data_IF_078729914899
#
_entry.id   IF_078729914899
#
_cell.length_a   1.000
_cell.length_b   1.000
_cell.length_c   1.000
_cell.angle_alpha   90.00
_cell.angle_beta   90.00
_cell.angle_gamma   90.00
#
_symmetry.space_group_name_H-M   'P 1'
#
loop_
_entity.id
_entity.type
_entity.pdbx_description
1 polymer ?
#
# COMPACT_ATOMS: atom_id res chain seq x y z
N UNK A 1 20.48 12.82 12.08
CA UNK A 1 21.23 11.53 12.12
C UNK A 1 21.62 11.22 13.61
N UNK A 2 21.70 9.95 14.15
CA UNK A 2 21.79 9.20 14.91
C UNK A 2 23.25 8.79 15.10
N UNK A 3 24.33 9.29 15.29
CA UNK A 3 25.76 9.10 14.55
C UNK A 3 26.44 8.54 15.92
N UNK A 4 27.03 7.18 15.75
CA UNK A 4 27.45 5.99 16.77
C UNK A 4 28.71 6.82 16.53
N UNK A 5 29.54 6.24 17.98
CA UNK A 5 30.93 6.99 18.32
C UNK A 5 32.01 6.25 17.87
N UNK A 6 31.80 4.64 17.33
CA UNK A 6 32.32 3.32 16.84
C UNK A 6 32.27 3.57 15.59
N UNK A 7 31.51 4.30 14.71
CA UNK A 7 31.48 4.13 13.62
C UNK A 7 32.72 4.84 12.89
N UNK A 8 33.58 4.34 11.88
CA UNK A 8 34.81 4.86 10.92
C UNK A 8 34.16 6.77 10.70
N UNK A 9 35.04 7.44 10.26
CA UNK A 9 34.72 9.59 9.78
C UNK A 9 33.76 8.71 7.98
N UNK A 10 34.27 7.66 7.66
CA UNK A 10 33.84 7.31 6.20
C UNK A 10 32.00 7.10 6.36
N UNK A 11 31.73 6.21 7.22
CA UNK A 11 30.40 5.40 7.70
C UNK A 11 29.76 6.77 8.10
N UNK A 12 30.18 8.01 9.23
CA UNK A 12 29.55 8.87 9.43
C UNK A 12 28.85 9.87 8.06
N UNK A 13 29.94 9.98 7.14
CA UNK A 13 29.54 10.81 6.01
C UNK A 13 28.51 9.72 5.49
N UNK A 14 28.78 8.50 5.57
CA UNK A 14 26.95 8.33 4.61
C UNK A 14 26.22 8.41 5.47
N UNK A 15 26.00 8.09 6.53
CA UNK A 15 25.04 8.19 7.28
C UNK A 15 24.32 9.65 7.29
N UNK A 16 25.07 10.87 7.46
CA UNK A 16 25.07 12.05 7.49
C UNK A 16 24.37 12.47 5.89
N UNK A 17 24.96 11.79 4.66
CA UNK A 17 24.41 12.15 3.37
C UNK A 17 23.08 11.64 3.29
N UNK A 18 23.43 10.88 3.46
CA UNK A 18 21.46 9.73 3.29
C UNK A 18 20.72 10.21 4.45
N UNK A 19 20.61 10.27 5.31
CA UNK A 19 19.44 11.18 6.13
C UNK A 19 19.19 12.80 5.51
N UNK A 20 20.26 13.37 5.05
CA UNK A 20 19.88 14.70 3.96
C UNK A 20 19.18 14.49 3.00
N UNK A 21 19.38 13.29 2.28
CA UNK A 21 18.45 12.62 0.89
C UNK A 21 17.06 12.27 1.42
N UNK A 22 17.00 11.60 2.47
CA UNK A 22 15.56 11.45 3.16
C UNK A 22 14.83 12.37 3.61
N UNK A 23 15.80 13.57 4.13
CA UNK A 23 14.73 14.78 4.25
C UNK A 23 14.60 15.40 3.44
N UNK A 24 15.09 15.36 2.00
CA UNK A 24 15.07 15.91 0.77
C UNK A 24 13.66 15.40 -0.37
N UNK A 25 13.40 13.95 0.54
CA UNK A 25 12.72 12.92 -0.03
C UNK A 25 11.13 13.27 0.37
N UNK A 26 11.10 13.82 2.06
CA UNK A 26 10.17 13.08 2.82
C UNK A 26 9.46 14.75 2.43
N UNK A 27 10.56 15.73 2.36
CA UNK A 27 9.58 17.47 2.72
C UNK A 27 9.14 17.62 1.12
N UNK A 28 9.59 16.32 0.33
CA UNK A 28 8.87 17.37 -1.32
C UNK A 28 8.07 15.94 -2.03
N UNK A 29 7.96 14.91 -1.28
CA UNK A 29 7.19 13.87 -2.05
C UNK A 29 5.52 14.09 -1.61
N UNK A 30 5.04 13.74 -2.83
CA UNK A 30 3.28 13.79 -2.22
C UNK A 30 3.18 12.95 -1.19
N UNK A 31 3.17 12.00 -0.74
CA UNK A 31 2.37 11.08 0.14
C UNK A 31 2.84 11.66 1.61
N UNK A 32 3.89 12.54 1.68
CA UNK A 32 4.43 13.05 2.59
C UNK A 32 3.85 14.54 3.37
N UNK A 33 2.69 15.07 2.15
CA UNK A 33 2.55 16.24 2.01
C UNK A 33 1.24 16.31 3.71
N UNK A 34 0.82 15.45 4.13
CA UNK A 34 -0.33 14.86 5.20
C UNK A 34 0.09 14.63 6.98
N UNK A 35 1.93 14.40 6.41
CA UNK A 35 2.37 14.03 7.81
C UNK A 35 2.51 15.34 8.74
N UNK A 36 2.05 14.92 9.83
CA UNK A 36 2.65 16.09 10.99
C UNK A 36 4.28 16.61 10.74
N UNK A 37 4.78 17.69 10.61
CA UNK A 37 5.68 17.98 10.72
C UNK A 37 6.34 18.41 12.13
N UNK A 38 5.49 18.42 13.20
CA UNK A 38 6.04 18.72 14.37
C UNK A 38 5.67 17.00 15.60
N UNK A 39 5.73 15.79 14.87
CA UNK A 39 5.70 14.69 15.23
C UNK A 39 6.06 13.80 16.71
N UNK A 40 7.87 15.18 16.71
CA UNK A 40 8.27 14.88 18.24
C UNK A 40 7.12 15.47 19.26
N UNK A 41 6.81 16.75 18.76
CA UNK A 41 6.17 17.23 20.06
C UNK A 41 4.92 16.32 20.19
N UNK A 42 4.11 16.10 19.10
CA UNK A 42 3.03 14.46 18.71
C UNK A 42 3.47 13.56 20.09
N UNK A 43 4.48 13.00 19.49
CA UNK A 43 4.73 11.75 20.25
C UNK A 43 4.95 11.74 21.54
N UNK A 44 5.76 13.00 22.05
CA UNK A 44 5.96 14.09 23.48
C UNK A 44 4.28 14.59 24.27
N UNK A 45 4.02 14.78 23.82
CA UNK A 45 2.41 14.55 24.11
C UNK A 45 1.68 13.22 23.97
N UNK A 46 1.33 12.73 23.12
CA UNK A 46 0.69 10.93 23.29
C UNK A 46 1.61 10.13 24.46
N UNK A 47 3.02 10.42 24.74
CA UNK A 47 3.55 9.60 25.99
C UNK A 47 2.83 10.68 26.83
N UNK A 48 2.72 11.58 27.17
CA UNK A 48 2.08 12.27 28.43
C UNK A 48 0.78 11.82 28.56
N UNK A 49 0.31 12.18 27.85
CA UNK A 49 -1.14 11.08 27.54
C UNK A 49 -1.64 9.92 27.91
N UNK A 50 -0.68 8.70 27.60
CA UNK A 50 -0.59 7.85 28.36
C UNK A 50 0.17 7.33 29.29
N UNK A 51 1.25 7.83 29.81
CA UNK A 51 1.64 8.34 31.40
C UNK A 51 0.61 8.38 32.56
N UNK A 52 -0.32 9.22 32.29
CA UNK A 52 -1.67 9.77 33.11
C UNK A 52 -2.57 8.88 32.49
N UNK A 53 -2.87 8.18 31.92
CA UNK A 53 -3.72 6.93 31.92
C UNK A 53 -3.43 5.69 33.18
N UNK A 54 -1.75 5.52 32.66
CA UNK A 54 -1.05 4.49 33.40
C UNK A 54 -1.03 4.76 34.95
N UNK A 55 -1.34 6.34 35.32
CA UNK A 55 -1.25 6.84 36.50
C UNK A 55 -2.27 6.62 37.58
N UNK A 56 -3.60 6.14 36.62
CA UNK A 56 -4.99 6.07 36.46
C UNK A 56 -5.15 4.40 37.20
N UNK A 57 -5.28 3.89 35.88
CA UNK A 57 -5.46 2.56 35.44
C UNK A 57 -5.02 1.36 35.54
N UNK A 58 -3.55 2.13 36.20
CA UNK A 58 -2.41 0.69 36.30
C UNK A 58 -1.59 0.37 35.13
N UNK A 59 -0.15 0.56 35.48
CA UNK A 59 1.00 0.32 34.13
C UNK A 59 0.48 -1.03 33.52
N UNK A 60 0.10 -1.78 34.09
CA UNK A 60 0.21 -3.30 33.11
C UNK A 60 -1.61 -3.46 32.38
N UNK A 61 -2.05 -2.76 33.11
CA UNK A 61 -3.28 -2.47 32.27
C UNK A 61 -3.67 -1.84 30.95
N UNK A 62 -3.25 -0.76 31.35
CA UNK A 62 -2.48 0.14 30.05
C UNK A 62 -2.19 -0.58 28.90
N UNK A 63 -0.55 -1.00 29.52
CA UNK A 63 0.11 -1.33 28.09
C UNK A 63 -0.59 -2.59 27.69
N UNK A 64 -1.17 -4.10 27.96
CA UNK A 64 -1.92 -4.83 27.49
C UNK A 64 -2.84 -3.98 26.78
N UNK A 65 -3.70 -3.17 27.11
CA UNK A 65 -4.23 -2.69 25.98
C UNK A 65 -3.68 -1.89 24.66
N UNK A 66 -2.58 -1.18 25.09
CA UNK A 66 -1.76 -0.76 23.42
C UNK A 66 -1.18 -1.85 22.83
N UNK A 67 -0.87 -2.70 23.59
CA UNK A 67 -0.72 -4.37 23.01
C UNK A 67 -1.83 -4.81 22.10
N UNK A 68 -2.54 -4.61 22.94
CA UNK A 68 -4.77 -5.07 21.86
C UNK A 68 -4.16 -4.19 20.63
N UNK A 69 -4.00 -2.96 20.66
CA UNK A 69 -4.46 -1.99 19.74
C UNK A 69 -3.13 -1.98 18.68
N UNK A 70 -1.78 -2.51 19.09
CA UNK A 70 -0.93 -2.49 18.04
C UNK A 70 -0.93 -3.33 17.24
N UNK A 71 -1.54 -4.99 17.39
CA UNK A 71 -1.83 -5.65 16.90
C UNK A 71 -2.76 -5.71 15.77
N UNK A 72 -3.58 -4.40 16.03
CA UNK A 72 -4.65 -4.12 14.79
C UNK A 72 -3.93 -2.44 14.12
N UNK A 73 -2.66 -2.10 14.30
CA UNK A 73 -2.57 -1.02 13.39
C UNK A 73 -2.25 -0.93 12.08
N UNK A 74 -2.46 -2.04 11.41
CA UNK A 74 -2.41 -1.99 10.19
C UNK A 74 -3.87 -2.29 9.89
N UNK A 75 -4.70 -2.00 10.27
CA UNK A 75 -5.82 -2.11 10.10
C UNK A 75 -6.42 -0.54 9.42
N UNK A 76 -6.20 0.28 9.49
CA UNK A 76 -6.14 1.80 8.62
C UNK A 76 -6.72 1.31 7.67
N UNK A 77 -7.24 2.45 6.48
CA UNK A 77 -6.62 2.54 4.96
C UNK A 77 -5.73 4.18 4.85
N UNK A 78 -4.67 3.69 4.82
CA UNK A 78 -3.30 4.26 4.34
C UNK A 78 -3.78 5.68 3.38
N UNK A 79 -4.59 5.12 2.07
CA UNK A 79 -5.24 6.44 1.30
C UNK A 79 -6.13 7.47 2.00
N UNK A 80 -7.15 6.79 3.49
CA UNK A 80 -7.84 7.97 4.12
C UNK A 80 -7.39 9.51 3.50
N UNK A 81 -6.45 10.00 4.40
CA UNK A 81 -5.77 11.67 4.66
C UNK A 81 -5.98 11.93 2.65
N UNK A 82 -5.59 11.18 1.60
CA UNK A 82 -5.53 11.90 0.23
C UNK A 82 -7.15 11.57 -0.29
N UNK A 83 -7.98 10.59 -0.17
CA UNK A 83 -9.25 10.49 -0.58
C UNK A 83 -10.21 10.60 0.95
N UNK A 84 -11.56 11.68 0.19
CA UNK A 84 -12.28 11.70 0.94
C UNK A 84 -13.32 10.86 0.17
N UNK A 85 -13.39 10.02 0.82
CA UNK A 85 -14.44 8.73 0.47
C UNK A 85 -16.00 8.42 1.47
N UNK A 86 -16.17 10.08 2.37
CA UNK A 86 -17.34 10.00 2.78
C UNK A 86 -18.08 11.42 2.39
N UNK A 87 -17.36 11.79 1.66
CA UNK A 87 -17.50 13.06 0.41
C UNK A 87 -19.34 12.44 0.24
N UNK A 88 -19.99 11.71 0.57
CA UNK A 88 -21.46 11.67 -0.33
C UNK A 88 -21.46 12.68 -1.19
N UNK A 89 -21.88 12.25 -2.29
CA UNK A 89 -22.34 13.28 -3.15
C UNK A 89 -23.40 14.32 -2.46
N UNK A 90 -22.88 15.57 -1.99
CA UNK A 90 -24.26 16.25 -1.81
C UNK A 90 -25.05 16.49 -3.41
N UNK A 91 -25.96 15.56 -2.85
CA UNK A 91 -26.84 15.68 -4.45
C UNK A 91 -27.16 17.30 -4.84
N UNK A 92 -26.00 17.62 -5.37
CA UNK A 92 -26.43 18.64 -5.61
C UNK A 92 -27.24 18.95 -7.05
N UNK A 93 -28.33 20.01 -7.37
CA UNK A 93 -29.20 19.49 -8.52
C UNK A 93 -28.70 19.78 -9.72
N UNK A 94 -27.63 18.71 -9.95
CA UNK A 94 -27.48 18.64 -11.71
C UNK A 94 -27.46 17.65 -12.53
N UNK A 95 -28.95 18.03 -12.62
CA UNK A 95 -29.57 17.20 -13.97
C UNK A 95 -29.11 17.39 -15.08
N UNK A 96 -27.81 16.78 -15.50
CA UNK A 96 -27.09 17.35 -16.81
C UNK A 96 -26.63 16.17 -16.79
N UNK A 97 -27.30 15.22 -17.65
CA UNK A 97 -26.66 14.18 -18.80
C UNK A 97 -25.75 13.40 -18.74
N UNK A 98 -26.00 12.34 -17.96
CA UNK A 98 -25.11 11.20 -18.63
C UNK A 98 -26.37 10.00 -19.05
N UNK A 99 -26.39 9.75 -19.86
CA UNK A 99 -27.03 8.46 -20.60
C UNK A 99 -27.24 7.37 -19.75
N UNK A 100 -27.30 6.93 -18.79
CA UNK A 100 -27.80 5.97 -18.00
C UNK A 100 -28.98 5.80 -17.61
N UNK A 101 -29.93 5.15 -18.49
CA UNK A 101 -31.50 4.81 -18.30
C UNK A 101 -31.57 4.00 -16.62
N UNK A 102 -32.03 4.53 -15.78
CA UNK A 102 -31.90 4.68 -14.58
C UNK A 102 -32.80 3.21 -14.27
N UNK A 103 -33.42 2.62 -15.30
CA UNK A 103 -34.35 1.61 -15.23
C UNK A 103 -34.15 0.20 -15.14
N UNK A 104 -32.60 0.24 -14.96
CA UNK A 104 -31.65 -1.40 -15.18
C UNK A 104 -32.01 -1.82 -16.61
N UNK A 105 -32.51 -1.26 -17.77
CA UNK A 105 -32.43 -1.49 -19.37
C UNK A 105 -31.06 -1.85 -20.19
N UNK A 106 -30.42 -3.01 -20.35
CA UNK A 106 -29.81 -2.80 -21.34
C UNK A 106 -29.78 -2.53 -22.36
N UNK A 107 -28.41 -1.38 -23.19
CA UNK A 107 -28.88 -0.25 -24.33
C UNK A 107 -29.23 -1.85 -25.42
N UNK A 108 -29.88 -1.32 -26.44
CA UNK A 108 -30.84 -2.06 -27.19
C UNK A 108 -30.93 -0.88 -28.51
N UNK A 109 -31.11 -1.39 -29.85
CA UNK A 109 -31.74 -0.75 -30.88
C UNK A 109 -33.79 -1.23 -30.55
N UNK A 110 -34.05 -0.15 -30.83
CA UNK A 110 -35.74 -0.20 -30.55
C UNK A 110 -36.47 -1.57 -31.21
N UNK A 111 -35.72 -2.31 -32.13
CA UNK A 111 -36.08 -3.63 -32.49
C UNK A 111 -35.78 -4.68 -31.72
N UNK A 112 -34.61 -4.23 -30.88
CA UNK A 112 -34.21 -6.14 -30.31
C UNK A 112 -34.44 -5.48 -28.89
N UNK A 113 -35.04 -4.38 -28.25
CA UNK A 113 -35.31 -4.01 -26.81
C UNK A 113 -36.18 -5.05 -26.22
N UNK A 114 -37.45 -5.61 -27.00
CA UNK A 114 -37.96 -6.94 -26.52
C UNK A 114 -37.36 -8.48 -26.36
N UNK A 115 -36.00 -8.40 -27.18
CA UNK A 115 -35.12 -9.61 -26.82
C UNK A 115 -34.01 -9.85 -25.62
N UNK A 116 -33.50 -8.24 -26.07
CA UNK A 116 -32.47 -7.43 -24.70
C UNK A 116 -32.81 -7.71 -23.95
N UNK A 117 -34.18 -7.12 -23.66
CA UNK A 117 -34.79 -6.82 -22.05
C UNK A 117 -36.69 -7.44 -21.71
N UNK A 118 -36.53 -8.97 -22.06
CA UNK A 118 -37.68 -9.07 -21.94
C UNK A 118 -38.27 -8.98 -20.70
N UNK A 119 -39.55 -9.00 -20.65
CA UNK A 119 -40.46 -8.84 -19.19
C UNK A 119 -40.01 -9.46 -17.97
N UNK A 120 -39.62 -10.82 -18.23
CA UNK A 120 -39.05 -11.48 -17.11
C UNK A 120 -37.12 -11.25 -16.39
N UNK A 121 -37.01 -10.51 -17.32
CA UNK A 121 -35.24 -10.02 -16.93
C UNK A 121 -34.99 -8.74 -15.95
N UNK A 122 -36.23 -7.93 -16.36
CA UNK A 122 -36.61 -6.95 -15.74
C UNK A 122 -37.54 -6.61 -14.54
N UNK A 123 -37.99 -7.77 -14.24
CA UNK A 123 -38.71 -7.75 -13.36
C UNK A 123 -37.66 -8.67 -12.25
N UNK A 124 -36.83 -9.88 -12.75
CA UNK A 124 -35.39 -10.14 -11.90
C UNK A 124 -35.13 -9.07 -11.66
N UNK A 125 -34.38 -8.03 -12.25
CA UNK A 125 -33.30 -6.61 -12.03
C UNK A 125 -34.20 -5.87 -11.00
N UNK A 126 -35.66 -6.01 -11.07
CA UNK A 126 -36.02 -4.59 -9.89
C UNK A 126 -36.13 -5.51 -8.62
N UNK A 127 -36.23 -7.09 -8.64
CA UNK A 127 -36.56 -7.59 -7.72
C UNK A 127 -34.90 -7.40 -6.84
N UNK A 128 -33.97 -8.11 -7.57
CA UNK A 128 -32.56 -7.75 -7.05
C UNK A 128 -32.47 -6.65 -6.39
N UNK A 129 -32.82 -5.48 -7.16
CA UNK A 129 -32.23 -4.12 -6.76
C UNK A 129 -33.19 -4.27 -5.52
N UNK A 130 -35.05 -4.28 -5.59
CA UNK A 130 -35.61 -4.20 -4.07
C UNK A 130 -34.61 -5.04 -2.81
N UNK A 131 -34.49 -5.87 -3.12
CA UNK A 131 -33.88 -7.05 -2.48
C UNK A 131 -32.49 -6.64 -1.82
N UNK A 132 -31.63 -5.90 -3.21
CA UNK A 132 -30.46 -5.45 -2.64
C UNK A 132 -30.47 -3.77 -1.79
N UNK A 133 -31.57 -3.18 -1.80
CA UNK A 133 -31.82 -1.81 -1.12
C UNK A 133 -32.37 -2.03 0.30
N UNK A 134 -32.91 -3.69 0.39
CA UNK A 134 -33.59 -3.51 1.63
C UNK A 134 -32.60 -4.21 2.62
N UNK A 135 -31.44 -4.91 2.12
CA UNK A 135 -30.51 -5.48 2.55
C UNK A 135 -29.39 -4.44 2.89
N UNK A 136 -29.09 -3.60 2.22
CA UNK A 136 -28.09 -2.16 2.14
C UNK A 136 -29.12 -1.42 3.71
N UNK A 137 -30.14 -1.18 3.41
CA UNK A 137 -31.13 -0.58 4.69
C UNK A 137 -30.68 -1.25 6.21
N UNK A 138 -30.01 -2.12 6.51
CA UNK A 138 -29.77 -3.10 7.23
C UNK A 138 -28.11 -2.93 7.82
N UNK A 139 -27.76 -2.45 6.59
CA UNK A 139 -26.15 -2.88 6.96
C UNK A 139 -25.00 -1.37 7.50
N UNK A 140 -24.65 -1.30 8.40
CA UNK A 140 -23.92 -0.29 8.56
C UNK A 140 -22.62 -0.80 9.31
N UNK A 141 -21.87 0.05 8.52
CA UNK A 141 -21.83 1.13 7.70
C UNK A 141 -22.54 0.50 6.31
N UNK A 142 -23.31 2.20 5.64
CA UNK A 142 -24.17 1.81 4.32
C UNK A 142 -23.03 1.27 2.75
N UNK A 143 -21.53 1.43 3.10
CA UNK A 143 -20.19 0.87 2.60
C UNK A 143 -19.46 0.09 3.26
N UNK A 144 -19.02 -0.94 2.77
CA UNK A 144 -17.63 -1.30 3.47
C UNK A 144 -16.71 -0.74 3.97
N UNK A 145 -16.64 -0.15 5.12
CA UNK A 145 -15.33 0.82 5.57
C UNK A 145 -14.05 0.01 5.73
N UNK A 146 -12.79 0.77 5.46
CA UNK A 146 -11.80 0.40 5.03
C UNK A 146 -10.92 0.50 6.23
N UNK A 147 -10.95 1.98 6.89
CA UNK A 147 -10.81 2.56 8.15
C UNK A 147 -11.51 1.82 9.29
N UNK A 148 -10.92 0.38 9.97
CA UNK A 148 -11.26 -0.83 11.00
C UNK A 148 -10.90 0.62 11.81
N UNK A 149 -9.49 0.65 12.66
CA UNK A 149 -9.56 1.94 13.82
C UNK A 149 -10.08 2.54 14.04
N UNK A 150 -10.76 3.55 12.64
CA UNK A 150 -11.41 4.63 13.11
C UNK A 150 -12.99 4.06 13.30
N UNK A 151 -13.48 3.18 12.83
CA UNK A 151 -14.78 2.71 12.83
C UNK A 151 -15.09 2.14 13.89
N UNK A 152 -13.46 1.31 14.92
CA UNK A 152 -13.77 0.85 16.37
C UNK A 152 -14.22 2.11 17.13
N UNK A 153 -13.03 2.97 17.22
CA UNK A 153 -13.30 4.30 17.86
C UNK A 153 -14.36 4.88 17.80
N UNK A 154 -15.31 4.96 16.80
CA UNK A 154 -16.67 5.65 16.94
C UNK A 154 -17.54 5.14 17.27
N UNK A 155 -17.60 3.87 17.06
CA UNK A 155 -18.72 2.85 17.29
C UNK A 155 -18.95 2.05 18.83
N UNK A 156 -16.98 1.46 18.57
CA UNK A 156 -17.01 0.70 19.69
C UNK A 156 -17.47 0.89 21.23
N UNK A 157 -17.95 0.67 22.51
CA UNK A 157 -18.47 0.92 24.01
C UNK A 157 -17.30 1.37 24.64
N UNK A 158 -16.26 1.54 24.22
CA UNK A 158 -14.99 1.64 24.62
C UNK A 158 -15.10 2.70 26.01
N UNK A 159 -14.27 2.32 26.73
CA UNK A 159 -13.82 3.57 27.86
C UNK A 159 -13.10 4.40 27.12
N UNK A 160 -13.25 6.06 28.05
CA UNK A 160 -12.79 7.37 27.19
C UNK A 160 -11.11 7.17 27.35
N UNK A 161 -10.24 6.10 28.04
CA UNK A 161 -8.94 6.17 28.37
C UNK A 161 -8.56 5.63 26.95
N UNK A 162 -9.16 4.23 27.10
CA UNK A 162 -9.23 3.18 25.87
C UNK A 162 -9.28 3.96 24.16
N UNK A 163 -10.28 4.60 24.02
CA UNK A 163 -10.56 5.28 22.66
C UNK A 163 -9.62 6.48 22.55
N UNK A 164 -9.02 7.16 23.54
CA UNK A 164 -7.73 7.77 23.67
C UNK A 164 -6.21 7.29 23.08
N UNK A 165 -6.27 6.11 24.17
CA UNK A 165 -5.33 5.22 23.35
C UNK A 165 -5.15 4.73 21.99
N UNK A 166 -6.39 4.29 21.22
CA UNK A 166 -6.48 3.89 20.07
C UNK A 166 -6.11 4.82 18.93
N UNK A 167 -6.71 6.24 19.22
CA UNK A 167 -6.50 7.10 18.65
C UNK A 167 -5.27 7.53 18.39
N UNK A 168 -4.45 7.70 19.32
CA UNK A 168 -2.97 8.05 19.52
C UNK A 168 -2.03 6.33 18.67
N UNK A 169 -2.66 5.63 18.84
CA UNK A 169 -1.86 4.24 17.42
C UNK A 169 -2.60 4.63 16.52
N UNK A 170 -3.85 4.93 15.94
CA UNK A 170 -4.33 5.54 14.80
C UNK A 170 -3.34 6.64 14.29
N UNK A 171 -3.21 7.29 14.83
CA UNK A 171 -2.91 8.81 14.51
C UNK A 171 -0.73 8.64 14.00
N UNK A 172 -0.40 7.36 14.91
CA UNK A 172 1.12 7.32 14.44
C UNK A 172 1.10 6.30 13.81
N UNK A 173 0.26 5.69 12.99
CA UNK A 173 -0.30 4.27 11.81
C UNK A 173 -0.24 5.24 10.53
N UNK A 174 -0.80 6.72 10.66
CA UNK A 174 -0.87 7.50 9.66
C UNK A 174 0.17 8.04 9.89
N UNK A 175 0.58 8.63 10.32
CA UNK A 175 2.73 9.30 10.12
C UNK A 175 3.55 8.48 9.76
N UNK A 176 3.49 7.43 10.27
CA UNK A 176 4.12 6.10 9.25
C UNK A 176 4.22 5.43 7.64
N UNK A 177 2.46 5.36 7.93
CA UNK A 177 2.03 4.50 6.63
C UNK A 177 2.69 5.48 5.22
N UNK A 178 3.18 6.75 5.02
CA UNK A 178 3.75 7.11 4.02
C UNK A 178 5.18 6.42 3.43
N UNK A 179 5.64 6.21 4.85
CA UNK A 179 7.18 5.61 4.39
C UNK A 179 7.32 4.72 4.38
N UNK A 180 6.02 3.51 4.59
CA UNK A 180 5.91 2.15 4.12
C UNK A 180 5.20 2.50 2.76
N UNK A 181 4.44 3.45 2.01
CA UNK A 181 4.20 3.11 0.41
C UNK A 181 4.71 3.47 -0.41
N UNK A 182 6.41 4.53 0.00
CA UNK A 182 7.38 4.94 -0.62
C UNK A 182 8.83 4.34 0.04
N UNK A 183 9.14 3.24 0.57
CA UNK A 183 9.94 2.32 1.15
C UNK A 183 11.06 2.40 -0.26
N UNK A 184 10.69 1.64 -1.41
CA UNK A 184 11.57 1.42 -2.48
C UNK A 184 12.30 2.83 -2.75
N UNK A 185 11.58 3.88 -3.48
CA UNK A 185 11.75 4.73 -3.89
C UNK A 185 12.93 5.74 -2.43
N UNK A 186 11.99 5.97 -1.47
CA UNK A 186 12.81 6.86 -0.62
C UNK A 186 14.36 6.19 -0.29
N UNK A 187 14.59 4.96 0.14
CA UNK A 187 16.06 4.59 -0.02
C UNK A 187 16.42 4.43 -1.21
N UNK A 188 16.12 4.48 -2.15
CA UNK A 188 16.52 4.08 -3.80
C UNK A 188 16.96 6.16 -3.68
N UNK A 189 16.56 6.68 -3.68
CA UNK A 189 17.00 8.17 -3.81
C UNK A 189 17.56 8.54 -2.81
N UNK A 190 17.67 8.05 -1.22
CA UNK A 190 18.83 8.36 -0.43
C UNK A 190 20.03 7.82 -0.78
N UNK A 191 20.15 6.50 -1.47
CA UNK A 191 21.60 6.12 -2.03
C UNK A 191 21.88 6.65 -2.93
N UNK A 192 20.98 6.87 -3.85
CA UNK A 192 21.32 7.81 -5.45
C UNK A 192 22.00 9.12 -5.14
N UNK A 193 21.35 9.99 -3.95
CA UNK A 193 22.45 11.49 -3.39
C UNK A 193 23.04 11.12 -2.38
N UNK A 194 23.27 10.06 -1.53
CA UNK A 194 24.37 9.89 -0.74
C UNK A 194 25.64 9.60 -1.93
N UNK A 195 25.44 8.73 -3.10
CA UNK A 195 26.48 8.58 -3.69
C UNK A 195 26.89 9.76 -4.10
N UNK A 196 26.27 10.78 -4.56
CA UNK A 196 26.84 11.81 -5.73
C UNK A 196 27.51 12.65 -4.51
N UNK A 197 27.00 12.85 -3.41
CA UNK A 197 27.35 13.90 -2.01
C UNK A 197 28.54 13.33 -2.07
N UNK A 198 28.98 12.20 -1.42
CA UNK A 198 30.45 11.09 -1.70
C UNK A 198 31.16 11.70 -2.82
N UNK A 199 31.09 10.98 -3.15
CA UNK A 199 32.12 10.92 -4.44
C UNK A 199 31.97 12.16 -5.43
N UNK A 200 31.09 13.20 -5.28
CA UNK A 200 31.80 14.32 -6.06
C UNK A 200 31.99 15.43 -5.01
N UNK A 201 32.01 15.45 -3.38
CA UNK A 201 32.29 16.50 -2.87
C UNK A 201 32.73 15.92 -1.29
N UNK A 202 32.29 15.34 -0.97
CA UNK A 202 32.85 14.59 0.47
C UNK A 202 33.73 13.42 1.00
N UNK A 203 33.87 13.10 -0.30
CA UNK A 203 34.96 11.58 0.09
C UNK A 203 36.31 12.19 -0.48
N UNK A 204 37.33 11.82 -0.14
CA UNK A 204 38.22 11.69 -0.20
C UNK A 204 38.99 10.48 -0.88
N UNK A 205 40.20 10.59 -1.55
CA UNK A 205 40.59 9.56 -2.44
C UNK A 205 41.12 7.96 -1.15
N UNK A 206 41.17 8.44 -0.25
CA UNK A 206 41.96 7.45 1.01
C UNK A 206 40.54 6.66 1.28
N UNK A 207 39.23 7.27 0.81
CA UNK A 207 37.88 6.80 1.62
C UNK A 207 37.16 5.98 0.72
N UNK A 208 37.18 5.69 -0.84
CA UNK A 208 36.77 5.23 -1.86
C UNK A 208 36.44 4.15 -1.56
N UNK A 209 37.87 3.17 -0.86
CA UNK A 209 37.61 1.49 -0.90
C UNK A 209 36.76 1.39 -0.04
N UNK A 210 36.62 1.81 1.74
CA UNK A 210 36.01 2.16 2.64
C UNK A 210 34.34 1.99 2.41
N UNK A 211 33.97 3.34 1.48
CA UNK A 211 32.50 3.67 0.98
C UNK A 211 32.20 2.72 0.28
N UNK A 212 32.66 2.15 -1.19
CA UNK A 212 32.69 1.39 -1.80
C UNK A 212 32.17 -0.29 -0.81
N UNK A 213 32.94 -0.59 0.25
CA UNK A 213 32.80 -1.78 1.16
C UNK A 213 31.57 -1.91 1.30
N UNK A 214 31.03 -0.63 2.56
CA UNK A 214 30.10 -0.05 3.30
C UNK A 214 29.10 -0.40 2.00
N UNK A 215 28.71 0.26 1.12
CA UNK A 215 27.79 0.55 0.40
C UNK A 215 27.28 -0.86 -0.41
N UNK A 216 28.29 -1.33 -0.87
CA UNK A 216 28.05 -2.55 -1.43
C UNK A 216 27.54 -3.58 -0.79
N UNK A 217 27.99 -3.90 0.42
CA UNK A 217 27.05 -4.48 1.59
C UNK A 217 25.42 -4.16 1.91
N UNK A 218 25.41 -2.82 2.02
CA UNK A 218 24.02 -2.25 1.97
C UNK A 218 23.48 -2.73 0.76
N UNK A 219 23.76 -2.62 -0.20
CA UNK A 219 22.95 -3.05 -1.74
C UNK A 219 23.43 -4.31 -2.21
N UNK A 220 23.65 -5.50 -1.08
CA UNK A 220 24.11 -6.86 -1.62
C UNK A 220 22.39 -7.46 -1.90
N UNK A 221 22.33 -8.08 -2.82
CA UNK A 221 21.25 -8.71 -3.09
C UNK A 221 21.39 -10.64 -2.89
N UNK A 222 20.79 -11.34 -2.04
CA UNK A 222 20.70 -12.48 -2.22
C UNK A 222 20.15 -13.18 -3.34
N UNK A 223 20.31 -14.29 -3.97
CA UNK A 223 19.80 -15.22 -4.69
C UNK A 223 18.53 -15.49 -4.26
N UNK A 224 17.15 -15.17 -4.97
CA UNK A 224 15.79 -15.15 -4.54
C UNK A 224 15.21 -14.02 -4.04
N UNK A 225 15.94 -13.00 -3.16
CA UNK A 225 15.70 -12.06 -2.53
C UNK A 225 15.53 -10.78 -3.75
N UNK A 226 14.50 -10.01 -3.33
CA UNK A 226 14.69 -8.42 -3.85
C UNK A 226 15.27 -7.26 -2.47
N UNK A 227 16.09 -6.47 -2.98
CA UNK A 227 16.77 -5.89 -2.04
C UNK A 227 16.17 -4.30 -2.53
N UNK A 228 15.86 -3.82 -1.78
CA UNK A 228 14.63 -2.29 -2.31
C UNK A 228 15.32 -1.27 -1.97
N UNK A 229 16.83 -1.45 -2.02
CA UNK A 229 18.16 -0.22 -1.94
C UNK A 229 18.25 -0.13 -3.40
N UNK A 230 18.95 -1.40 -3.29
CA UNK A 230 19.55 -1.69 -4.81
C UNK A 230 18.47 -1.22 -6.26
N UNK A 231 17.16 -2.27 -5.65
CA UNK A 231 16.02 -1.79 -6.83
C UNK A 231 15.73 -0.65 -7.23
N UNK A 232 15.70 0.52 -6.51
CA UNK A 232 15.28 1.98 -5.93
C UNK A 232 16.33 2.93 -6.61
N UNK A 233 17.78 2.28 -6.33
CA UNK A 233 18.98 3.37 -6.60
C UNK A 233 18.85 2.94 -8.63
N UNK A 234 18.75 1.76 -8.72
CA UNK A 234 19.14 1.28 -10.00
C UNK A 234 18.28 2.19 -11.07
N UNK A 235 16.68 2.28 -10.46
CA UNK A 235 15.13 2.68 -11.00
C UNK A 235 16.13 3.80 -11.59
N UNK A 236 16.06 4.85 -10.60
CA UNK A 236 16.69 6.20 -10.81
C UNK A 236 17.72 6.38 -11.52
N UNK A 237 18.70 5.51 -11.55
CA UNK A 237 19.92 5.90 -12.63
C UNK A 237 19.46 5.57 -14.14
N UNK A 238 18.52 4.65 -14.23
CA UNK A 238 18.10 3.80 -14.92
C UNK A 238 17.02 5.54 -15.98
N UNK A 239 16.64 5.95 -14.80
CA UNK A 239 15.45 7.27 -15.68
C UNK A 239 15.93 8.02 -16.29
N UNK A 240 17.08 8.49 -15.37
CA UNK A 240 18.12 9.60 -15.11
C UNK A 240 18.36 9.28 -16.40
N UNK A 241 19.07 8.03 -17.22
CA UNK A 241 19.84 8.08 -18.11
C UNK A 241 18.50 8.45 -19.85
N UNK A 242 17.64 7.15 -19.57
CA UNK A 242 16.47 7.38 -20.34
C UNK A 242 15.91 8.79 -20.74
N UNK A 243 15.64 9.28 -19.58
CA UNK A 243 15.63 11.04 -20.33
C UNK A 243 16.76 11.35 -20.74
N UNK A 244 18.02 11.39 -20.12
CA UNK A 244 18.84 12.38 -21.09
C UNK A 244 18.99 11.62 -22.31
N UNK A 245 18.92 10.75 -22.76
CA UNK A 245 19.13 10.07 -24.00
C UNK A 245 17.38 9.99 -25.21
N UNK A 246 17.04 10.67 -24.44
CA UNK A 246 15.50 10.83 -25.29
C UNK A 246 14.92 9.75 -25.27
N UNK A 247 15.24 8.82 -24.14
CA UNK A 247 14.26 7.33 -24.56
C UNK A 247 13.05 7.15 -24.20
N UNK A 248 12.18 8.05 -24.20
CA UNK A 248 10.74 7.82 -24.01
C UNK A 248 10.14 8.71 -24.99
N UNK A 249 8.81 8.48 -24.54
CA UNK A 249 7.01 8.97 -26.02
C UNK A 249 7.22 8.05 -27.24
N UNK A 250 6.59 8.87 -28.21
CA UNK A 250 5.81 8.02 -29.12
C UNK A 250 6.88 7.00 -29.95
N UNK A 251 8.06 8.28 -30.07
CA UNK A 251 9.03 7.96 -31.08
C UNK A 251 9.62 6.68 -30.75
N UNK A 252 10.34 6.12 -29.18
CA UNK A 252 10.59 5.40 -28.25
C UNK A 252 9.89 3.95 -28.70
N UNK A 253 8.98 4.46 -27.94
CA UNK A 253 7.66 3.48 -27.61
C UNK A 253 7.68 2.45 -29.23
N UNK A 254 7.33 3.10 -30.22
CA UNK A 254 7.58 2.33 -31.44
C UNK A 254 8.14 2.10 -32.26
N UNK A 255 9.55 2.52 -32.03
CA UNK A 255 10.88 1.58 -32.93
C UNK A 255 11.03 0.67 -32.55
N UNK A 256 10.64 -0.27 -32.97
CA UNK A 256 11.28 -1.27 -33.55
C UNK A 256 12.80 -1.65 -34.18
N UNK A 257 13.43 -1.10 -34.42
CA UNK A 257 14.67 -1.47 -34.44
C UNK A 257 15.72 -1.40 -33.98
N UNK A 258 15.75 -2.81 -33.30
CA UNK A 258 17.18 -2.71 -31.71
C UNK A 258 18.57 -2.00 -32.11
N UNK A 259 18.52 -1.74 -33.31
CA UNK A 259 19.85 -0.63 -33.67
C UNK A 259 19.75 0.78 -33.54
N UNK A 260 18.87 1.19 -33.87
CA UNK A 260 18.37 2.63 -33.67
C UNK A 260 18.21 2.70 -32.25
N UNK A 261 17.08 1.82 -31.62
CA UNK A 261 16.97 1.92 -30.09
C UNK A 261 18.67 1.46 -29.26
N UNK A 262 19.69 0.82 -29.85
CA UNK A 262 20.90 1.46 -28.99
C UNK A 262 21.81 2.41 -29.31
N UNK A 263 21.81 3.17 -30.63
CA UNK A 263 22.20 3.89 -30.82
C UNK A 263 21.49 5.44 -30.21
N UNK A 264 20.16 5.71 -29.38
CA UNK A 264 19.24 6.45 -29.08
C UNK A 264 19.89 7.25 -28.31
N UNK A 265 20.20 8.24 -28.99
CA UNK A 265 20.21 9.61 -27.80
C UNK A 265 20.32 10.72 -28.60
N UNK A 266 19.10 11.57 -27.98
CA UNK A 266 18.44 12.81 -28.29
C UNK A 266 19.06 13.57 -27.59
N UNK A 267 20.20 13.47 -26.83
CA UNK A 267 20.85 14.19 -25.54
C UNK A 267 20.09 15.54 -25.09
N UNK A 268 18.93 15.13 -24.88
CA UNK A 268 17.80 15.88 -24.34
C UNK A 268 18.22 16.84 -23.11
N UNK A 269 18.97 16.12 -21.99
CA UNK A 269 19.64 16.29 -20.71
C UNK A 269 18.37 16.69 -19.44
N UNK A 270 17.42 15.70 -20.03
CA UNK A 270 15.71 16.29 -19.05
C UNK A 270 15.93 15.04 -18.04
N UNK A 271 17.37 14.04 -17.68
CA UNK A 271 16.85 13.57 -16.96
C UNK A 271 16.65 13.53 -15.33
N UNK A 272 17.46 15.06 -14.76
CA UNK A 272 17.37 15.18 -13.55
C UNK A 272 15.96 16.11 -13.02
N UNK A 273 15.67 16.70 -13.92
CA UNK A 273 14.04 17.04 -13.87
C UNK A 273 13.13 15.95 -14.06
N UNK A 274 13.40 14.64 -14.51
CA UNK A 274 12.53 13.56 -14.55
C UNK A 274 12.57 12.83 -13.38
N UNK A 275 13.74 12.65 -12.70
CA UNK A 275 13.69 12.33 -11.90
C UNK A 275 13.54 12.78 -10.15
N UNK A 276 13.26 14.08 -10.45
CA UNK A 276 12.54 14.99 -9.47
C UNK A 276 11.21 14.74 -8.99
N UNK A 277 10.76 15.49 -10.48
CA UNK A 277 9.16 15.11 -10.82
C UNK A 277 8.75 13.39 -10.27
N UNK A 278 9.53 12.08 -10.24
CA UNK A 278 9.30 10.94 -10.08
C UNK A 278 8.96 11.23 -8.54
N UNK A 279 10.37 11.55 -8.15
CA UNK A 279 10.63 11.60 -6.74
C UNK A 279 8.93 12.69 -5.79
N UNK A 280 8.69 13.79 -6.75
CA UNK A 280 7.33 14.09 -6.23
C UNK A 280 5.84 13.74 -5.88
N UNK A 281 5.80 12.94 -7.21
CA UNK A 281 4.47 12.70 -7.30
C UNK A 281 4.22 10.96 -7.24
N UNK A 282 5.40 10.22 -7.73
CA UNK A 282 5.36 8.72 -7.23
C UNK A 282 5.03 8.27 -5.89
N UNK A 283 4.90 7.01 -5.76
CA UNK A 283 5.27 5.98 -4.85
C UNK A 283 5.43 4.61 -5.20
N UNK A 284 5.44 3.68 -4.39
CA UNK A 284 6.44 2.47 -4.57
C UNK A 284 5.60 1.86 -5.64
N UNK A 285 4.19 1.44 -5.61
CA UNK A 285 3.56 0.99 -6.62
C UNK A 285 3.35 1.60 -7.99
N UNK A 286 3.18 2.75 -8.34
CA UNK A 286 3.52 3.39 -9.47
C UNK A 286 4.64 3.54 -10.07
N UNK A 287 5.59 3.59 -9.20
CA UNK A 287 7.45 3.68 -9.95
C UNK A 287 7.80 2.85 -9.93
N UNK A 288 7.38 1.78 -9.58
CA UNK A 288 7.70 0.39 -10.17
C UNK A 288 6.23 -0.29 -11.52
N UNK A 289 5.40 0.13 -11.00
CA UNK A 289 4.64 0.23 -12.46
C UNK A 289 4.95 0.56 -13.85
N UNK A 290 5.30 2.17 -13.44
CA UNK A 290 5.68 2.98 -14.67
C UNK A 290 7.03 2.62 -15.39
N UNK A 291 8.29 2.25 -14.18
CA UNK A 291 9.77 2.24 -14.58
C UNK A 291 10.48 1.22 -14.81
N UNK A 292 9.62 -0.21 -13.78
CA UNK A 292 10.34 -1.58 -14.05
C UNK A 292 9.87 -2.41 -15.59
N UNK A 293 10.60 -1.82 -16.84
CA UNK A 293 10.60 -2.29 -17.69
C UNK A 293 11.60 -3.58 -18.03
N UNK A 294 10.71 -3.86 -19.13
CA UNK A 294 11.63 -4.99 -20.19
C UNK A 294 12.93 -5.00 -19.67
N UNK A 295 13.63 -4.06 -20.37
CA UNK A 295 14.65 -3.56 -20.92
C UNK A 295 15.47 -3.11 -19.21
N UNK A 296 14.72 -2.93 -18.61
CA UNK A 296 15.21 -2.72 -17.10
C UNK A 296 15.72 -4.19 -16.44
N UNK A 297 14.96 -4.83 -16.14
CA UNK A 297 14.54 -6.44 -15.81
C UNK A 297 15.97 -7.16 -16.81
N UNK A 298 15.67 -6.76 -17.67
CA UNK A 298 17.27 -7.73 -18.56
C UNK A 298 18.43 -7.19 -17.65
N UNK A 299 18.73 -5.90 -17.81
CA UNK A 299 19.95 -5.19 -18.11
C UNK A 299 20.26 -5.26 -16.56
N UNK A 300 19.45 -5.71 -15.57
CA UNK A 300 19.97 -6.07 -14.23
C UNK A 300 19.79 -7.21 -13.76
N UNK A 301 19.55 -8.10 -14.34
CA UNK A 301 19.50 -9.71 -14.53
C UNK A 301 18.59 -10.36 -13.78
N UNK A 302 17.36 -9.77 -13.49
CA UNK A 302 16.52 -9.88 -12.55
C UNK A 302 15.88 -11.25 -13.18
N UNK A 303 16.86 -12.32 -13.74
CA UNK A 303 16.10 -13.54 -13.79
C UNK A 303 16.89 -14.74 -13.39
N UNK A 304 15.96 -15.34 -12.79
CA UNK A 304 16.29 -16.54 -11.72
C UNK A 304 17.29 -17.57 -12.84
N UNK A 305 18.34 -18.06 -12.69
CA UNK A 305 18.64 -19.42 -13.20
C UNK A 305 18.29 -20.38 -14.58
N UNK A 306 18.85 -19.90 -15.55
CA UNK A 306 18.78 -20.88 -16.87
C UNK A 306 18.50 -20.08 -17.92
N UNK A 307 18.63 -19.11 -18.62
CA UNK A 307 18.74 -18.50 -20.02
C UNK A 307 20.01 -18.09 -20.39
N UNK A 308 20.37 -19.36 -21.71
CA UNK A 308 21.62 -18.90 -22.61
C UNK A 308 20.90 -17.80 -23.82
N UNK A 309 22.07 -16.94 -23.66
CA UNK A 309 21.79 -15.89 -24.63
C UNK A 309 21.53 -16.13 -25.97
N UNK A 310 21.61 -17.49 -26.50
CA UNK A 310 21.88 -17.89 -28.10
C UNK A 310 20.61 -18.11 -28.87
N UNK A 311 19.25 -18.41 -27.48
CA UNK A 311 18.07 -18.82 -28.26
C UNK A 311 16.91 -17.33 -28.29
N UNK A 312 16.96 -16.45 -27.97
CA UNK A 312 16.69 -15.00 -28.50
C UNK A 312 14.94 -14.91 -28.50
N UNK A 313 14.64 -15.44 -27.59
CA UNK A 313 12.91 -15.65 -27.47
C UNK A 313 12.54 -14.15 -26.72
N UNK A 314 12.27 -13.47 -26.95
CA UNK A 314 11.72 -12.21 -26.56
C UNK A 314 10.83 -12.29 -25.91
N UNK A 315 9.56 -13.32 -26.38
CA UNK A 315 8.24 -13.32 -26.22
C UNK A 315 7.87 -14.22 -24.51
N UNK A 316 9.01 -15.18 -24.66
CA UNK A 316 9.73 -15.88 -23.03
C UNK A 316 9.73 -14.40 -22.24
N UNK A 317 10.76 -13.75 -22.02
CA UNK A 317 11.68 -12.54 -21.50
C UNK A 317 10.03 -11.66 -21.21
N UNK A 318 8.92 -11.29 -21.85
CA UNK A 318 8.11 -10.75 -21.69
C UNK A 318 7.10 -11.08 -21.15
N UNK A 319 6.84 -12.52 -21.00
CA UNK A 319 5.72 -13.09 -20.46
C UNK A 319 6.19 -13.23 -19.06
N UNK A 320 7.86 -13.57 -18.42
CA UNK A 320 8.48 -13.56 -17.84
C UNK A 320 8.27 -12.01 -16.66
N UNK A 321 8.81 -11.18 -17.64
CA UNK A 321 8.73 -10.22 -16.91
C UNK A 321 7.34 -9.40 -16.37
N UNK A 322 6.03 -9.45 -17.02
CA UNK A 322 5.31 -9.37 -16.54
C UNK A 322 5.02 -10.49 -15.26
N UNK A 323 5.13 -11.55 -14.92
CA UNK A 323 5.31 -12.25 -14.31
C UNK A 323 5.96 -11.56 -12.45
N UNK A 324 6.85 -11.41 -13.15
CA UNK A 324 7.67 -11.09 -11.93
C UNK A 324 7.47 -9.01 -11.49
N UNK A 325 6.88 -8.48 -12.83
CA UNK A 325 6.03 -6.94 -11.78
C UNK A 325 5.22 -7.47 -11.28
N UNK A 326 4.26 -8.38 -11.87
CA UNK A 326 3.13 -8.37 -11.49
C UNK A 326 2.88 -9.07 -9.98
N UNK A 327 3.69 -10.02 -9.54
CA UNK A 327 4.00 -10.64 -8.25
C UNK A 327 5.04 -8.86 -7.51
N UNK A 328 5.96 -8.60 -7.59
CA UNK A 328 6.37 -7.20 -7.36
C UNK A 328 5.13 -6.03 -7.01
N UNK A 329 4.18 -5.92 -7.95
CA UNK A 329 2.98 -5.15 -7.19
C UNK A 329 2.27 -5.39 -6.45
N UNK A 330 1.98 -6.87 -6.61
CA UNK A 330 1.36 -7.43 -5.25
C UNK A 330 1.91 -7.26 -4.35
N UNK A 331 3.02 -8.03 -3.92
CA UNK A 331 3.45 -7.43 -2.78
C UNK A 331 3.84 -6.27 -2.29
N UNK A 332 3.78 -5.18 -3.00
CA UNK A 332 3.51 -3.61 -2.64
C UNK A 332 2.30 -3.18 -2.34
N UNK A 333 1.72 -4.01 -2.95
CA UNK A 333 0.07 -3.77 -2.90
C UNK A 333 -0.71 -3.99 -1.28
N UNK A 334 -0.96 -2.58 -0.61
CA UNK A 334 -1.33 -2.63 0.56
C UNK A 334 0.30 -3.74 2.04
N UNK A 335 1.24 -2.78 1.01
CA UNK A 335 2.44 -3.60 1.74
C UNK A 335 2.21 -5.60 2.14
N UNK A 336 1.45 -5.93 0.85
CA UNK A 336 1.65 -7.24 1.07
C UNK A 336 0.64 -7.71 2.28
N UNK A 337 0.17 -6.63 3.11
CA UNK A 337 -0.82 -7.25 4.37
C UNK A 337 -2.30 -7.22 3.83
N UNK A 338 -2.88 -7.90 4.31
CA UNK A 338 -4.14 -8.58 3.91
C UNK A 338 -5.10 -7.42 4.36
N UNK A 339 -6.12 -7.20 3.42
CA UNK A 339 -7.02 -5.88 3.31
C UNK A 339 -8.41 -6.27 4.17
N UNK A 340 -9.03 -5.95 5.27
CA UNK A 340 -9.83 -6.08 5.91
C UNK A 340 -10.46 -4.95 5.97
N UNK A 341 -11.91 -5.03 6.03
CA UNK A 341 -13.11 -3.69 6.24
C UNK A 341 -14.20 -4.23 6.77
N UNK A 342 -14.63 -2.92 7.38
CA UNK A 342 -16.06 -3.47 8.23
C UNK A 342 -17.33 -3.68 7.34
N UNK A 343 -17.44 -4.93 7.00
CA UNK A 343 -18.87 -5.27 6.25
C UNK A 343 -20.12 -4.70 6.84
N UNK A 344 -20.38 -5.32 8.32
CA UNK A 344 -21.41 -4.93 8.84
C UNK A 344 -21.08 -4.91 10.76
N UNK A 345 -21.54 -3.20 11.14
CA UNK A 345 -21.11 -3.78 12.60
C UNK A 345 -22.90 -4.03 13.32
N UNK A 346 -23.57 -4.12 13.06
CA UNK A 346 -24.65 -4.68 13.58
C UNK A 346 -24.93 -6.16 12.74
N UNK A 347 -24.06 -6.96 13.00
CA UNK A 347 -24.11 -8.17 12.00
C UNK A 347 -25.06 -9.12 12.80
N UNK A 348 -26.07 -10.14 11.81
CA UNK A 348 -27.24 -10.31 12.62
C UNK A 348 -28.28 -9.66 13.37
N UNK A 349 -28.31 -8.38 13.49
CA UNK A 349 -29.21 -7.97 14.18
C UNK A 349 -28.69 -7.68 15.97
N UNK A 350 -26.76 -8.14 16.56
CA UNK A 350 -26.91 -8.23 17.37
C UNK A 350 -25.77 -7.14 17.87
N UNK A 351 -25.90 -6.37 16.76
CA UNK A 351 -24.12 -5.54 17.42
C UNK A 351 -23.39 -6.22 16.91
N UNK A 352 -23.38 -7.63 16.49
CA UNK A 352 -21.87 -7.94 16.88
C UNK A 352 -20.98 -7.49 15.34
N UNK A 353 -19.61 -7.47 15.31
CA UNK A 353 -18.82 -6.63 14.32
C UNK A 353 -18.47 -7.91 13.00
N UNK A 354 -19.28 -7.86 12.00
CA UNK A 354 -18.39 -8.66 10.72
C UNK A 354 -17.39 -7.94 10.16
N UNK A 355 -16.28 -8.13 10.10
CA UNK A 355 -14.84 -8.12 9.07
C UNK A 355 -15.29 -8.75 7.91
N UNK A 356 -14.63 -8.30 7.21
CA UNK A 356 -14.51 -9.05 5.54
C UNK A 356 -12.98 -8.71 5.05
N UNK A 357 -11.94 -9.95 4.86
CA UNK A 357 -11.18 -10.01 4.28
C UNK A 357 -11.02 -9.86 2.66
N UNK A 358 -10.61 -8.66 1.96
CA UNK A 358 -11.03 -8.21 0.24
C UNK A 358 -10.04 -9.87 -0.03
N UNK A 359 -10.28 -10.68 -0.30
CA UNK A 359 -9.33 -11.88 -0.84
C UNK A 359 -9.52 -11.29 -1.93
N UNK A 360 -7.44 -11.02 -2.61
CA UNK A 360 -6.74 -11.25 -3.73
C UNK A 360 -6.04 -12.42 -4.23
N UNK A 361 -6.19 -13.40 -3.80
CA UNK A 361 -5.78 -15.02 -4.22
C UNK A 361 -4.95 -15.34 -2.73
N UNK A 362 -4.72 -14.67 -1.67
CA UNK A 362 -3.63 -15.07 -1.10
C UNK A 362 -4.53 -15.06 0.37
N UNK A 363 -4.50 -16.50 0.84
CA UNK A 363 -4.99 -16.56 2.36
C UNK A 363 -4.22 -15.81 3.18
N UNK A 364 -5.35 -15.96 4.73
CA UNK A 364 -5.05 -15.07 5.72
C UNK A 364 -3.91 -16.20 6.60
N UNK A 365 -2.32 -15.67 7.17
CA UNK A 365 -2.11 -16.81 7.84
C UNK A 365 -3.26 -17.11 9.14
N UNK A 366 -3.18 -18.26 9.36
CA UNK A 366 -4.72 -18.77 9.92
C UNK A 366 -4.23 -18.56 12.11
N UNK A 367 -2.62 -18.46 12.40
CA UNK A 367 -2.26 -18.20 13.81
C UNK A 367 -2.31 -16.66 13.77
N UNK A 368 -2.51 -15.62 12.94
CA UNK A 368 -2.30 -13.97 12.80
C UNK A 368 -3.13 -13.70 12.70
N UNK A 369 -4.13 -14.21 12.24
CA UNK A 369 -5.92 -13.93 11.59
C UNK A 369 -6.71 -14.33 13.33
N UNK A 370 -5.94 -15.54 13.74
CA UNK A 370 -6.96 -15.92 15.68
C UNK A 370 -6.71 -15.10 16.53
N UNK A 371 -5.53 -14.12 16.34
CA UNK A 371 -4.96 -13.66 17.18
C UNK A 371 -5.61 -12.23 17.34
N UNK A 372 -5.53 -11.95 15.99
CA UNK A 372 -6.10 -10.19 15.68
C UNK A 372 -7.49 -10.29 15.86
N UNK A 373 -8.31 -11.17 15.46
CA UNK A 373 -9.65 -11.26 15.54
C UNK A 373 -10.02 -11.15 17.21
N UNK A 374 -9.01 -11.69 18.16
CA UNK A 374 -9.15 -12.01 19.46
C UNK A 374 -9.31 -10.25 20.14
N UNK A 375 -8.17 -9.98 19.81
CA UNK A 375 -7.91 -8.59 20.06
C UNK A 375 -9.03 -7.72 19.58
N UNK A 376 -9.52 -7.69 18.25
CA UNK A 376 -10.69 -7.14 17.69
C UNK A 376 -11.90 -7.48 18.69
N UNK A 377 -11.91 -8.65 19.17
CA UNK A 377 -13.26 -8.99 20.19
C UNK A 377 -12.98 -8.02 21.35
N UNK A 378 -11.56 -8.03 21.73
CA UNK A 378 -11.28 -6.83 22.98
C UNK A 378 -12.10 -5.50 23.12
N UNK A 379 -11.59 -5.37 21.77
CA UNK A 379 -12.05 -3.67 21.73
C UNK A 379 -13.26 -3.53 21.34
N UNK A 380 -13.89 -4.41 20.21
CA UNK A 380 -15.39 -4.43 19.97
C UNK A 380 -16.08 -4.62 21.34
N UNK A 381 -15.99 -5.62 22.25
CA UNK A 381 -16.76 -6.10 23.57
C UNK A 381 -17.65 -6.75 23.35
N UNK A 382 -18.11 -7.38 22.05
CA UNK A 382 -18.71 -7.88 21.32
C UNK A 382 -18.23 -8.86 20.69
N UNK A 383 -19.14 -9.97 19.89
CA UNK A 383 -17.90 -10.97 19.18
C UNK A 383 -18.25 -10.25 17.48
N UNK A 384 -16.85 -10.53 17.26
CA UNK A 384 -15.97 -10.28 15.76
C UNK A 384 -16.25 -11.43 15.16
N UNK A 385 -17.00 -11.40 14.16
CA UNK A 385 -16.53 -12.20 12.96
C UNK A 385 -16.05 -11.97 11.81
N UNK A 386 -15.22 -13.16 11.10
CA UNK A 386 -14.28 -12.59 10.28
C UNK A 386 -14.69 -13.49 9.09
N UNK A 387 -14.68 -12.94 7.82
CA UNK A 387 -15.50 -13.82 6.46
C UNK A 387 -14.21 -13.89 5.73
N UNK A 388 -13.81 -14.65 5.21
CA UNK A 388 -12.61 -14.71 4.33
C UNK A 388 -12.70 -16.01 3.35
N UNK A 389 -11.91 -16.42 2.87
CA UNK A 389 -11.45 -17.68 2.00
C UNK A 389 -10.93 -18.54 2.44
N UNK A 390 -10.41 -19.48 2.07
CA UNK A 390 -9.69 -20.61 2.26
C UNK A 390 -9.23 -21.89 1.80
N UNK A 391 -8.44 -21.86 0.89
CA UNK A 391 -8.27 -22.59 -0.32
C UNK A 391 -9.49 -22.42 -1.54
N UNK A 392 -9.79 -21.67 -1.37
CA UNK A 392 -11.27 -20.70 -2.22
C UNK A 392 -12.22 -21.30 -1.32
N UNK A 393 -12.51 -21.79 -0.34
CA UNK A 393 -14.23 -22.21 0.18
C UNK A 393 -14.65 -20.54 1.47
N UNK A 394 -15.18 -20.40 0.86
CA UNK A 394 -15.86 -19.07 2.30
C UNK A 394 -15.60 -19.86 3.59
N UNK A 395 -15.37 -19.06 4.39
CA UNK A 395 -15.44 -19.62 6.02
C UNK A 395 -15.41 -18.21 7.00
N UNK A 396 -16.26 -18.38 7.51
CA UNK A 396 -16.41 -17.31 8.91
C UNK A 396 -15.64 -18.01 10.09
N UNK A 397 -15.07 -17.47 10.39
CA UNK A 397 -14.13 -17.46 11.62
C UNK A 397 -14.86 -16.47 12.73
N UNK A 398 -15.16 -16.86 13.69
CA UNK A 398 -15.87 -15.70 15.00
C UNK A 398 -15.27 -16.31 16.05
N UNK A 399 -15.12 -14.94 17.33
CA UNK A 399 -14.59 -14.74 18.21
C UNK A 399 -16.02 -14.70 19.21
N UNK A 400 -15.79 -15.02 20.44
CA UNK A 400 -16.68 -14.58 21.46
C UNK A 400 -16.17 -14.90 22.69
N UNK A 401 -16.23 -14.44 23.86
CA UNK A 401 -15.22 -14.69 25.11
C UNK A 401 -13.89 -14.89 24.77
N UNK A 402 -13.20 -14.70 23.57
CA UNK A 402 -12.02 -15.41 23.46
C UNK A 402 -11.60 -16.46 22.89
N UNK A 403 -13.16 -17.50 22.44
CA UNK A 403 -13.45 -18.37 22.43
C UNK A 403 -13.65 -18.67 20.42
N UNK A 404 -12.85 -18.94 19.83
CA UNK A 404 -12.87 -19.11 18.64
C UNK A 404 -13.50 -20.27 17.54
N UNK A 405 -14.45 -20.25 16.85
CA UNK A 405 -15.39 -21.20 16.53
C UNK A 405 -14.95 -20.92 14.72
N UNK A 406 -15.27 -21.89 13.82
CA UNK A 406 -15.23 -22.04 12.44
C UNK A 406 -16.28 -22.62 11.66
N UNK A 407 -17.10 -21.84 11.21
CA UNK A 407 -17.87 -22.03 10.32
C UNK A 407 -18.30 -22.04 8.61
N UNK A 408 -18.30 -22.98 7.73
CA UNK A 408 -18.42 -22.51 6.23
C UNK A 408 -19.49 -21.65 6.16
N UNK A 409 -18.84 -20.78 5.20
CA UNK A 409 -20.38 -19.74 4.62
C UNK A 409 -19.85 -19.35 3.74
N UNK A 410 -21.04 -18.42 2.59
CA UNK A 410 -20.49 -18.07 1.13
C UNK A 410 -20.29 -17.19 1.29
N UNK A 411 -19.02 -16.37 0.89
CA UNK A 411 -17.97 -15.44 -0.07
C UNK A 411 -18.69 -14.52 -0.80
N UNK A 412 -19.12 -12.92 -0.94
CA UNK A 412 -19.82 -12.58 -1.66
C UNK A 412 -18.56 -12.73 -3.47
N UNK A 413 -19.36 -13.01 -4.36
CA UNK A 413 -18.37 -13.15 -5.40
C UNK A 413 -17.67 -14.12 -5.73
N UNK A 414 -18.22 -15.75 -5.34
CA UNK A 414 -17.83 -16.92 -5.66
C UNK A 414 -18.83 -17.20 -6.49
#
# INVERSE_FOLDING_TARGET
AYLLEGNSLTDQKIVMAHVCAHVDFFKNNYFFSKTNRKMIDGMANHASRVRRHMERHGQEVVEDFIDTCLSLENLIDPMSPYINRQAVKKVGNDDEDDGQDRSGRLRSKGYMDSFINPPEYLEAQKKKREDEAKKAKHRFPEHPQRDVLQFLIEHSPMEHWQRDVLEIVRDEAYYFAPQAMTKIMNEGWAVYFHSKILTEKALTAAEVIDYADANSGVLATSPGRLNPYKLGVELFRNIEDRWNRGQFGKDWDECDSMEQKRNWDRRTGLGRDRIFEVRKLYNDITFIDEFFTLEFCVEQKFYSFGFQERSGNWEIMSREHKKVKNQLLAQLTNRGQPVIVVEDGNFENRSELLLRHVHEGIDLDAAQARDTLRNACKVWTRPVSLLSKVEGKGKLLRCEDGNLSERSAEYPGS
#
